data_IF_195656669232
#
_entry.id   IF_195656669232
#
_cell.length_a   1.000
_cell.length_b   1.000
_cell.length_c   1.000
_cell.angle_alpha   90.00
_cell.angle_beta   90.00
_cell.angle_gamma   90.00
#
_symmetry.space_group_name_H-M   'P 1'
#
loop_
_entity.id
_entity.type
_entity.pdbx_description
1 polymer ?
#
# COMPACT_ATOMS: atom_id res chain seq x y z
N UNK A 1 -13.74 5.32 2.29
CA UNK A 1 -14.25 5.12 3.39
C UNK A 1 -14.67 5.50 4.76
N UNK A 2 -15.19 5.87 5.24
CA UNK A 2 -15.61 6.13 6.63
C UNK A 2 -15.10 7.46 6.39
N UNK A 3 -15.34 8.27 5.52
CA UNK A 3 -14.85 9.47 5.54
C UNK A 3 -12.93 9.85 5.22
N UNK A 4 -12.70 8.78 4.79
CA UNK A 4 -10.88 8.46 4.64
C UNK A 4 -10.96 8.03 3.26
N UNK A 5 -10.03 9.06 2.87
CA UNK A 5 -9.87 9.05 1.22
C UNK A 5 -8.30 8.31 1.01
N UNK A 6 -8.29 7.08 0.08
CA UNK A 6 -7.18 6.50 0.01
C UNK A 6 -6.93 6.47 -1.72
N UNK A 7 -5.76 5.84 -1.90
CA UNK A 7 -5.17 5.42 -3.45
C UNK A 7 -5.28 4.04 -3.60
N UNK A 8 -5.83 3.66 -4.28
CA UNK A 8 -6.64 2.00 -5.04
C UNK A 8 -5.45 1.67 -6.19
N UNK A 9 -4.58 0.74 -5.46
CA UNK A 9 -3.80 -0.01 -5.91
C UNK A 9 -4.19 -1.38 -6.73
N UNK A 10 -3.98 -1.45 -8.63
CA UNK A 10 -4.75 -2.91 -8.75
C UNK A 10 -3.56 -3.99 -8.91
N UNK A 11 -3.80 -4.95 -9.14
CA UNK A 11 -2.62 -6.00 -9.47
C UNK A 11 -3.20 -6.04 -10.99
N UNK A 12 -2.28 -6.08 -11.85
CA UNK A 12 -2.11 -6.14 -13.16
C UNK A 12 -1.83 -7.83 -13.73
N UNK A 13 -1.49 -7.88 -14.56
CA UNK A 13 -0.86 -8.86 -15.50
C UNK A 13 0.72 -9.31 -15.02
N UNK A 14 1.29 -8.23 -14.99
CA UNK A 14 2.81 -7.96 -14.67
C UNK A 14 2.58 -9.14 -13.07
N UNK A 15 2.09 -9.38 -12.10
CA UNK A 15 1.91 -9.44 -11.52
C UNK A 15 2.61 -11.32 -11.42
N UNK A 16 1.98 -11.97 -12.07
CA UNK A 16 2.20 -13.43 -12.33
C UNK A 16 2.58 -13.53 -13.83
N UNK A 17 3.57 -12.75 -14.55
CA UNK A 17 4.45 -12.34 -15.70
C UNK A 17 5.55 -14.14 -15.31
N UNK A 18 5.77 -14.23 -16.50
CA UNK A 18 6.87 -15.59 -16.64
C UNK A 18 7.90 -14.43 -17.25
N UNK A 19 8.29 -13.32 -17.35
CA UNK A 19 9.30 -12.96 -17.76
C UNK A 19 9.31 -12.11 -19.27
N UNK A 20 8.36 -13.03 -20.44
CA UNK A 20 8.36 -12.54 -21.76
C UNK A 20 7.79 -10.93 -21.93
N UNK A 21 6.68 -10.49 -21.05
CA UNK A 21 5.86 -9.07 -21.18
C UNK A 21 6.71 -8.39 -20.10
N UNK A 22 7.10 -8.07 -19.20
CA UNK A 22 7.73 -8.20 -18.05
C UNK A 22 9.33 -8.04 -17.80
N UNK A 23 10.30 -8.23 -18.10
CA UNK A 23 11.75 -8.71 -18.43
C UNK A 23 12.37 -8.57 -16.36
N UNK A 24 11.81 -7.70 -16.04
CA UNK A 24 11.93 -7.63 -14.49
C UNK A 24 11.37 -8.91 -13.86
N UNK A 25 10.50 -9.87 -14.38
CA UNK A 25 9.50 -10.58 -13.80
C UNK A 25 10.05 -11.84 -14.31
N UNK A 26 11.39 -12.34 -14.98
CA UNK A 26 11.60 -13.55 -15.52
C UNK A 26 12.41 -14.00 -14.11
N UNK A 27 13.05 -13.41 -13.29
CA UNK A 27 13.77 -14.05 -11.61
C UNK A 27 12.45 -14.89 -11.51
N UNK A 28 10.92 -14.98 -11.50
CA UNK A 28 10.47 -15.56 -10.65
C UNK A 28 10.38 -17.12 -11.52
N UNK A 29 10.27 -17.04 -12.80
CA UNK A 29 10.20 -18.14 -13.80
C UNK A 29 11.26 -18.81 -14.21
N UNK A 30 12.29 -19.15 -13.06
CA UNK A 30 13.80 -19.31 -13.77
C UNK A 30 13.77 -20.84 -14.18
N UNK A 31 13.62 -20.80 -15.86
CA UNK A 31 13.75 -21.99 -16.06
C UNK A 31 12.21 -22.86 -16.15
N UNK A 32 10.91 -21.96 -15.35
CA UNK A 32 9.58 -22.76 -16.39
C UNK A 32 9.52 -22.20 -17.57
N UNK A 33 9.13 -23.07 -18.23
CA UNK A 33 8.61 -23.20 -19.44
C UNK A 33 7.58 -23.13 -19.66
N UNK A 34 7.09 -22.91 -18.52
CA UNK A 34 5.15 -21.96 -18.44
C UNK A 34 4.76 -20.92 -19.16
N UNK A 35 3.45 -20.87 -19.89
CA UNK A 35 2.90 -19.55 -20.17
C UNK A 35 2.77 -18.80 -19.03
N UNK A 36 2.44 -17.50 -19.43
CA UNK A 36 2.12 -16.04 -18.39
C UNK A 36 0.59 -16.56 -17.68
N UNK A 37 0.93 -15.91 -16.67
CA UNK A 37 0.16 -15.75 -15.22
C UNK A 37 -0.49 -17.09 -14.57
N UNK A 38 0.26 -17.25 -14.20
CA UNK A 38 0.69 -18.88 -13.13
C UNK A 38 2.28 -18.46 -12.52
N UNK A 39 2.60 -18.21 -11.27
CA UNK A 39 3.73 -18.68 -10.38
C UNK A 39 4.11 -19.89 -9.63
N UNK A 40 5.17 -20.56 -9.83
CA UNK A 40 5.57 -21.98 -9.17
C UNK A 40 5.67 -21.25 -7.68
N UNK A 41 5.05 -22.54 -6.95
CA UNK A 41 5.45 -21.94 -5.61
C UNK A 41 5.81 -23.52 -4.56
N UNK A 42 6.46 -24.43 -5.92
CA UNK A 42 6.94 -25.45 -5.30
C UNK A 42 8.08 -25.57 -4.27
N UNK A 43 8.80 -24.46 -4.13
CA UNK A 43 9.87 -24.44 -3.06
C UNK A 43 9.00 -24.19 -1.92
N UNK A 44 8.08 -23.00 -1.98
CA UNK A 44 7.78 -22.75 -0.85
C UNK A 44 6.79 -23.75 -0.38
N UNK A 45 6.56 -24.32 -0.52
CA UNK A 45 5.45 -25.76 -0.49
C UNK A 45 6.21 -26.93 -0.50
N UNK A 46 6.79 -26.96 -0.09
CA UNK A 46 8.05 -28.41 0.53
C UNK A 46 8.14 -29.40 -0.55
N UNK A 47 7.59 -28.78 -1.82
CA UNK A 47 8.07 -29.48 -3.47
C UNK A 47 6.99 -29.83 -3.93
N UNK A 48 5.93 -29.53 -2.95
CA UNK A 48 4.43 -29.79 -4.07
C UNK A 48 4.53 -28.98 -5.60
N UNK A 49 3.82 -30.04 -6.21
CA UNK A 49 3.53 -29.18 -7.66
C UNK A 49 2.64 -28.21 -7.53
N UNK A 50 3.01 -26.92 -6.90
CA UNK A 50 1.76 -25.77 -6.75
C UNK A 50 2.10 -24.64 -7.44
N UNK A 51 0.97 -24.17 -7.95
CA UNK A 51 1.13 -23.33 -8.56
C UNK A 51 0.28 -22.43 -7.93
N UNK A 52 0.79 -20.97 -8.38
CA UNK A 52 -0.46 -19.70 -7.76
C UNK A 52 -1.17 -19.00 -9.28
N UNK A 53 -1.96 -18.92 -8.82
CA UNK A 53 -2.89 -17.44 -10.02
C UNK A 53 -3.66 -16.45 -9.68
N UNK A 54 -4.40 -15.92 -10.24
CA UNK A 54 -5.18 -15.21 -10.03
C UNK A 54 -6.71 -16.10 -10.07
N UNK A 55 -8.00 -16.14 -9.39
CA UNK A 55 -9.00 -17.00 -9.45
C UNK A 55 -9.71 -16.94 -11.43
N UNK A 56 -9.80 -18.32 -11.47
CA UNK A 56 -10.03 -18.74 -12.95
C UNK A 56 -9.62 -18.63 -13.95
N UNK A 57 -7.78 -17.99 -13.73
CA UNK A 57 -6.84 -17.93 -14.31
C UNK A 57 -7.09 -16.62 -15.17
N UNK A 58 -7.98 -15.79 -14.38
CA UNK A 58 -7.88 -14.17 -14.77
C UNK A 58 -6.31 -13.32 -15.20
N UNK A 59 -6.50 -12.98 -16.38
CA UNK A 59 -5.48 -12.38 -16.68
C UNK A 59 -3.86 -13.23 -17.14
N UNK A 60 -4.70 -14.65 -17.01
CA UNK A 60 -3.70 -15.32 -17.45
C UNK A 60 -3.68 -16.13 -18.78
N UNK A 61 -2.78 -16.24 -19.71
CA UNK A 61 -2.76 -16.66 -20.62
C UNK A 61 -3.87 -17.85 -21.30
N UNK A 62 -4.76 -18.20 -22.38
CA UNK A 62 -5.37 -18.36 -22.85
C UNK A 62 -5.74 -20.31 -22.75
N UNK A 63 -4.47 -20.49 -22.51
CA UNK A 63 -4.22 -22.25 -22.47
C UNK A 63 -4.46 -22.64 -21.26
N UNK A 64 -4.45 -21.73 -20.00
CA UNK A 64 -4.96 -22.24 -18.78
C UNK A 64 -6.24 -22.55 -19.00
N UNK A 65 -6.87 -21.87 -19.41
CA UNK A 65 -8.59 -21.75 -19.15
C UNK A 65 -9.63 -22.46 -20.24
N UNK A 66 -8.64 -22.59 -21.42
CA UNK A 66 -9.09 -23.79 -22.42
C UNK A 66 -8.56 -25.21 -22.12
N UNK A 67 -8.16 -25.21 -21.42
CA UNK A 67 -7.57 -26.88 -20.90
C UNK A 67 -8.41 -27.28 -19.80
N UNK A 68 -9.40 -26.56 -18.90
CA UNK A 68 -10.50 -26.59 -17.91
C UNK A 68 -11.79 -26.09 -18.22
N UNK A 69 -12.70 -27.09 -18.34
CA UNK A 69 -14.42 -26.70 -18.29
C UNK A 69 -14.39 -26.27 -17.15
N UNK A 70 -14.98 -24.75 -17.12
CA UNK A 70 -15.83 -24.17 -16.34
C UNK A 70 -15.29 -22.91 -15.57
N UNK A 71 -13.99 -22.41 -16.45
CA UNK A 71 -12.97 -21.20 -16.05
C UNK A 71 -14.19 -19.99 -16.67
N UNK A 72 -14.53 -19.05 -15.66
CA UNK A 72 -14.86 -17.89 -16.01
C UNK A 72 -14.54 -16.81 -15.56
N UNK A 73 -12.86 -16.15 -15.98
CA UNK A 73 -12.52 -15.34 -15.64
C UNK A 73 -13.66 -13.76 -15.83
N UNK A 74 -13.60 -13.19 -14.48
CA UNK A 74 -14.50 -11.77 -14.68
C UNK A 74 -13.74 -11.04 -13.57
N UNK A 75 -12.98 -9.60 -14.47
CA UNK A 75 -12.10 -8.39 -13.55
C UNK A 75 -13.13 -8.06 -12.73
N UNK A 76 -14.53 -7.92 -12.39
CA UNK A 76 -14.92 -7.75 -11.30
C UNK A 76 -14.65 -8.05 -9.70
N UNK A 77 -14.84 -9.79 -10.22
CA UNK A 77 -14.48 -10.42 -9.40
C UNK A 77 -13.15 -11.39 -8.70
N UNK A 78 -12.20 -11.12 -9.72
CA UNK A 78 -11.35 -12.05 -9.44
C UNK A 78 -9.88 -10.87 -9.98
N UNK A 79 -9.92 -9.61 -9.80
CA UNK A 79 -9.03 -8.40 -9.60
C UNK A 79 -8.77 -8.57 -8.23
N UNK A 80 -7.73 -8.40 -8.03
CA UNK A 80 -6.86 -8.15 -6.82
C UNK A 80 -6.38 -6.65 -6.86
N UNK A 81 -6.89 -5.96 -5.45
CA UNK A 81 -6.44 -4.72 -4.94
C UNK A 81 -6.44 -4.74 -3.65
N UNK A 82 -5.58 -3.24 -3.07
CA UNK A 82 -5.49 -2.99 -2.25
C UNK A 82 -5.46 -1.28 -1.99
N UNK A 83 -6.73 -0.37 -1.11
CA UNK A 83 -6.74 0.79 -1.51
C UNK A 83 -6.11 1.02 0.39
N UNK A 84 -5.08 1.95 -0.03
CA UNK A 84 -4.35 2.75 1.12
C UNK A 84 -4.63 4.17 1.05
N UNK A 85 -4.48 4.98 2.93
CA UNK A 85 -4.16 5.80 2.90
C UNK A 85 -2.96 6.70 2.20
N UNK A 86 -2.59 7.66 1.68
CA UNK A 86 -1.48 8.65 1.43
C UNK A 86 -0.54 8.87 2.63
N UNK A 87 -0.93 9.38 3.30
CA UNK A 87 -0.08 10.24 4.21
C UNK A 87 0.56 8.81 5.13
N UNK A 88 -0.02 8.53 5.76
CA UNK A 88 -0.05 7.22 6.94
C UNK A 88 0.27 5.64 6.18
N UNK A 89 -0.40 5.38 5.44
CA UNK A 89 -0.05 3.75 5.03
C UNK A 89 -0.89 3.04 5.20
N UNK A 90 -1.87 3.63 5.98
CA UNK A 90 -3.09 2.72 6.52
C UNK A 90 -3.93 1.63 5.44
N UNK A 91 -3.85 0.78 5.29
CA UNK A 91 -4.81 -0.14 4.62
C UNK A 91 -6.41 -0.01 5.11
N UNK A 92 -6.81 0.93 3.78
CA UNK A 92 -8.65 1.44 4.01
C UNK A 92 -9.20 -0.28 3.54
N UNK A 93 -9.57 -0.39 2.60
CA UNK A 93 -9.71 -1.95 2.19
C UNK A 93 -8.79 -3.05 1.15
N UNK A 94 -8.45 -4.30 1.13
CA UNK A 94 -7.94 -5.58 0.21
C UNK A 94 -8.98 -6.20 0.02
N UNK A 95 -9.00 -6.61 -1.61
CA UNK A 95 -9.70 -7.40 -2.02
C UNK A 95 -8.19 -8.55 -2.78
N UNK A 96 -8.28 -9.31 -2.25
CA UNK A 96 -7.13 -10.58 -2.56
C UNK A 96 -8.07 -11.94 -2.74
N UNK A 97 -7.86 -11.82 -4.27
CA UNK A 97 -8.36 -13.10 -5.11
C UNK A 97 -7.04 -14.04 -5.30
N UNK A 98 -6.97 -15.46 -5.41
CA UNK A 98 -6.01 -16.27 -5.06
C UNK A 98 -6.47 -17.75 -5.08
N UNK A 99 -5.96 -18.14 -6.71
CA UNK A 99 -6.25 -19.73 -6.83
C UNK A 99 -4.52 -20.69 -6.92
N UNK A 100 -5.16 -22.12 -6.75
CA UNK A 100 -3.98 -22.94 -6.44
C UNK A 100 -4.69 -23.87 -7.38
N UNK A 101 -3.32 -24.11 -8.03
CA UNK A 101 -3.29 -25.34 -9.22
C UNK A 101 -2.62 -26.15 -8.99
N UNK A 102 -2.72 -27.27 -9.34
CA UNK A 102 -1.32 -28.21 -9.72
C UNK A 102 -1.02 -28.48 -10.95
N UNK A 103 0.60 -28.43 -10.82
CA UNK A 103 0.64 -29.47 -12.22
C UNK A 103 0.78 -30.30 -12.33
N UNK A 104 0.02 -31.09 -13.02
CA UNK A 104 0.04 -31.88 -13.71
C UNK A 104 0.61 -32.58 -14.74
N UNK A 105 1.71 -33.47 -14.55
CA UNK A 105 2.67 -33.73 -15.57
C UNK A 105 2.72 -35.61 -15.53
N UNK A 106 3.36 -36.03 -16.89
CA UNK A 106 2.96 -37.32 -17.24
C UNK A 106 4.24 -38.15 -16.06
N UNK A 107 3.95 -38.74 -15.30
CA UNK A 107 5.19 -39.86 -14.18
C UNK A 107 4.87 -41.31 -15.21
N UNK A 108 5.71 -41.91 -15.55
CA UNK A 108 5.74 -42.85 -16.46
C UNK A 108 6.12 -44.14 -15.32
N UNK A 109 6.50 -43.75 -14.07
CA UNK A 109 6.51 -44.77 -12.81
C UNK A 109 4.97 -44.79 -12.11
N UNK A 110 4.13 -43.90 -12.54
CA UNK A 110 3.01 -44.01 -11.62
C UNK A 110 1.54 -44.63 -12.48
N UNK A 111 1.35 -45.33 -12.38
CA UNK A 111 0.08 -45.96 -14.16
C UNK A 111 -1.20 -44.93 -13.91
N UNK A 112 -1.72 -43.67 -12.98
CA UNK A 112 -2.69 -43.12 -12.62
C UNK A 112 -1.90 -41.69 -13.98
N UNK A 113 -0.52 -41.35 -13.84
CA UNK A 113 -0.05 -40.32 -14.69
C UNK A 113 0.67 -40.64 -16.03
N UNK A 114 0.74 -42.08 -16.19
CA UNK A 114 1.43 -42.43 -17.12
C UNK A 114 1.03 -41.69 -18.42
N UNK A 115 -0.37 -41.86 -18.52
CA UNK A 115 -1.36 -40.89 -19.70
C UNK A 115 -2.00 -39.93 -19.73
N UNK A 116 -1.11 -39.32 -18.69
CA UNK A 116 -1.82 -37.91 -18.53
C UNK A 116 -1.45 -37.04 -19.58
N UNK A 117 -2.05 -35.93 -20.14
CA UNK A 117 -1.77 -34.66 -20.90
C UNK A 117 -1.29 -33.54 -20.01
N UNK A 118 0.20 -33.03 -20.03
CA UNK A 118 0.58 -32.36 -19.03
C UNK A 118 -0.46 -31.33 -18.84
N UNK A 119 -0.56 -30.30 -17.68
CA UNK A 119 -1.99 -29.06 -18.21
C UNK A 119 -1.80 -29.12 -16.14
N UNK A 120 -2.30 -27.82 -15.78
CA UNK A 120 -2.77 -27.62 -14.61
C UNK A 120 -4.12 -27.60 -14.05
N UNK A 121 -4.43 -28.65 -13.29
CA UNK A 121 -5.52 -28.13 -12.35
C UNK A 121 -6.09 -27.52 -11.60
N UNK A 122 -7.05 -26.63 -11.55
CA UNK A 122 -7.40 -25.43 -10.75
C UNK A 122 -7.94 -26.50 -9.28
N UNK A 123 -7.25 -26.55 -8.34
CA UNK A 123 -7.80 -27.42 -7.02
C UNK A 123 -8.67 -26.49 -6.47
N UNK A 124 -8.52 -24.98 -5.58
CA UNK A 124 -9.09 -24.16 -5.17
C UNK A 124 -8.94 -22.69 -5.77
N UNK A 125 -9.83 -22.01 -5.31
CA UNK A 125 -9.33 -20.42 -5.39
C UNK A 125 -10.28 -19.82 -4.03
N UNK A 126 -9.45 -18.50 -3.33
CA UNK A 126 -10.09 -18.46 -2.52
C UNK A 126 -10.12 -16.94 -2.24
N UNK A 127 -10.78 -16.03 -1.90
CA UNK A 127 -11.04 -14.52 -1.46
C UNK A 127 -11.11 -14.07 -0.24
N UNK A 128 -9.94 -13.34 -0.02
CA UNK A 128 -10.07 -12.88 1.31
C UNK A 128 -10.40 -10.85 1.07
N UNK A 129 -11.46 -10.25 2.04
CA UNK A 129 -12.14 -9.21 1.97
C UNK A 129 -11.07 -8.49 3.66
N UNK A 130 -10.85 -7.54 3.50
CA UNK A 130 -10.12 -7.12 4.62
C UNK A 130 -10.76 -5.53 4.16
N UNK A 131 -11.18 -4.55 5.34
CA UNK A 131 -11.92 -3.99 5.63
C UNK A 131 -12.06 -3.11 6.70
N UNK A 132 -11.23 -1.79 6.74
CA UNK A 132 -11.31 -1.26 7.95
C UNK A 132 -12.31 -1.20 9.15
N UNK A 133 -12.27 -1.26 9.73
CA UNK A 133 -13.62 -1.40 11.09
C UNK A 133 -13.63 0.06 10.92
N UNK A 134 -14.92 0.37 11.58
CA UNK A 134 -15.45 1.59 12.03
C UNK A 134 -14.72 2.10 13.30
N UNK A 135 -14.34 1.20 14.39
CA UNK A 135 -13.45 2.37 15.49
C UNK A 135 -12.18 2.49 15.25
N UNK A 136 -11.83 1.28 14.28
CA UNK A 136 -9.92 1.57 13.69
C UNK A 136 -10.09 3.06 12.66
N UNK A 137 -11.21 2.99 11.67
CA UNK A 137 -11.06 4.62 10.94
C UNK A 137 -11.38 5.08 12.01
N UNK A 138 -12.12 5.27 13.11
CA UNK A 138 -12.18 7.13 13.86
C UNK A 138 -10.90 7.00 14.59
N UNK A 139 -9.58 5.92 15.32
CA UNK A 139 -8.30 6.16 15.44
C UNK A 139 -7.16 6.52 14.32
N UNK A 140 -7.51 5.85 12.55
CA UNK A 140 -6.71 6.20 11.60
C UNK A 140 -7.00 7.82 11.67
N UNK A 141 -8.62 8.22 11.61
CA UNK A 141 -8.60 9.81 11.33
C UNK A 141 -7.86 10.58 12.74
N UNK A 142 -8.03 10.40 13.62
CA UNK A 142 -7.20 11.12 14.84
C UNK A 142 -5.79 10.83 14.61
N UNK A 143 -5.17 10.03 14.13
CA UNK A 143 -3.71 9.67 13.87
C UNK A 143 -3.23 10.45 12.56
N UNK A 144 -4.27 10.32 11.78
CA UNK A 144 -3.77 11.19 10.47
C UNK A 144 -4.14 12.96 10.41
N UNK A 145 -4.63 13.22 11.68
CA UNK A 145 -4.93 15.03 12.10
C UNK A 145 -3.98 15.06 12.89
N UNK A 146 -3.90 14.23 13.93
CA UNK A 146 -2.69 14.59 14.92
C UNK A 146 -1.17 15.38 14.30
N UNK A 147 -0.76 15.07 13.76
CA UNK A 147 0.33 15.78 12.96
C UNK A 147 0.08 17.51 12.68
N UNK A 148 -0.78 17.78 12.58
CA UNK A 148 -1.23 18.93 11.39
C UNK A 148 -2.26 19.94 12.93
N UNK A 149 -2.72 18.95 13.98
CA UNK A 149 -3.15 19.74 15.30
C UNK A 149 -1.96 20.19 15.64
N UNK A 150 -0.53 19.45 16.02
CA UNK A 150 0.85 19.49 16.31
C UNK A 150 1.70 20.81 15.63
N UNK A 151 1.61 20.41 14.49
CA UNK A 151 2.49 21.49 13.42
C UNK A 151 1.39 22.72 13.98
N UNK A 152 0.25 23.37 13.34
CA UNK A 152 -0.09 24.46 14.06
C UNK A 152 -0.48 24.85 15.16
N UNK A 153 -0.73 24.11 16.33
CA UNK A 153 -0.52 24.66 17.22
C UNK A 153 1.06 25.02 17.70
N UNK A 154 2.24 24.55 17.63
CA UNK A 154 3.53 25.02 17.66
C UNK A 154 3.58 26.36 16.61
N UNK A 155 3.30 26.85 15.70
CA UNK A 155 2.95 27.68 15.06
C UNK A 155 2.76 28.87 15.65
N UNK A 156 1.37 28.35 16.28
CA UNK A 156 0.40 29.30 17.42
C UNK A 156 1.25 29.91 18.58
N UNK A 157 1.90 29.15 19.03
CA UNK A 157 2.79 29.32 20.56
C UNK A 157 4.04 29.97 20.01
N UNK A 158 4.60 29.78 18.71
CA UNK A 158 5.56 30.43 18.37
C UNK A 158 5.06 31.93 17.82
N UNK A 159 4.37 32.05 17.39
CA UNK A 159 3.68 34.02 17.11
C UNK A 159 3.15 34.20 18.38
N UNK A 160 2.71 33.48 19.50
CA UNK A 160 2.41 34.29 20.48
C UNK A 160 3.50 34.90 21.09
N UNK A 161 4.94 33.72 21.51
CA UNK A 161 5.88 34.02 21.83
C UNK A 161 6.53 35.36 21.50
N UNK A 162 6.40 35.19 20.25
CA UNK A 162 7.08 36.47 19.23
C UNK A 162 6.48 37.50 19.65
N UNK A 163 4.96 38.16 19.31
CA UNK A 163 4.07 39.18 19.77
C UNK A 163 4.90 39.40 21.07
N UNK A 164 5.08 38.81 22.07
CA UNK A 164 5.48 39.19 23.68
C UNK A 164 6.72 39.99 23.48
N UNK A 165 7.51 38.78 23.33
CA UNK A 165 9.14 39.15 23.10
C UNK A 165 8.82 41.16 22.31
N UNK A 166 8.31 40.71 21.38
CA UNK A 166 7.78 42.02 20.44
C UNK A 166 7.72 43.57 21.41
N UNK A 167 6.10 43.18 22.33
CA UNK A 167 5.94 43.73 23.03
C UNK A 167 6.73 44.44 24.47
N UNK A 168 7.43 43.40 24.32
CA UNK A 168 8.38 43.49 25.97
C UNK A 168 10.16 44.31 25.34
N UNK A 169 10.36 44.19 23.90
CA UNK A 169 11.48 45.01 23.67
C UNK A 169 11.08 46.32 23.02
N UNK A 170 10.11 46.66 23.03
CA UNK A 170 9.25 47.79 22.76
C UNK A 170 8.85 48.86 23.89
N UNK A 171 8.52 48.20 25.17
CA UNK A 171 8.13 48.64 26.19
C UNK A 171 9.66 49.11 26.81
N UNK A 172 10.73 48.17 26.75
CA UNK A 172 12.15 47.80 27.73
C UNK A 172 12.65 49.30 26.81
N UNK A 173 12.89 49.57 25.30
CA UNK A 173 13.20 50.23 24.66
C UNK A 173 12.09 51.90 25.28
N UNK A 174 11.15 51.60 25.29
CA UNK A 174 10.46 53.38 25.41
C UNK A 174 10.74 53.71 26.40
N UNK A 175 11.01 52.51 27.62
CA UNK A 175 11.07 53.20 29.32
C UNK A 175 12.80 53.65 29.13
N UNK A 176 13.18 53.04 28.42
CA UNK A 176 15.02 53.40 28.16
C UNK A 176 14.95 54.82 27.62
N UNK A 177 14.47 55.35 26.91
CA UNK A 177 14.62 56.68 25.92
C UNK A 177 14.03 57.47 26.72
N UNK A 178 12.77 57.46 27.83
CA UNK A 178 12.18 58.18 28.62
C UNK A 178 13.35 58.63 29.43
N UNK A 179 13.45 57.81 30.26
CA UNK A 179 14.93 58.09 31.36
C UNK A 179 16.27 58.91 30.63
N UNK A 180 16.36 58.45 29.25
CA UNK A 180 17.55 59.85 28.83
C UNK A 180 16.92 61.14 28.59
N UNK A 181 15.37 61.04 28.29
CA UNK A 181 15.14 62.41 28.13
C UNK A 181 14.92 63.19 29.14
N UNK A 182 15.30 62.65 30.53
CA UNK A 182 14.31 63.19 31.59
C UNK A 182 15.93 63.66 32.21
N UNK A 183 16.65 62.52 32.33
CA UNK A 183 18.44 62.93 32.59
C UNK A 183 18.88 64.66 31.23
N UNK A 184 18.74 64.39 30.36
CA UNK A 184 18.76 65.88 29.39
C UNK A 184 18.01 66.66 29.77
N UNK A 185 17.16 66.91 30.40
CA UNK A 185 16.14 67.92 30.60
C UNK A 185 16.79 68.80 32.64
N UNK A 186 17.07 67.92 32.93
CA UNK A 186 18.03 68.25 33.99
C UNK A 186 19.44 68.94 34.66
N UNK A 187 19.85 68.47 33.43
CA UNK A 187 21.44 68.83 32.57
C UNK A 187 21.01 70.12 32.15
N UNK A 188 20.43 70.48 31.40
CA UNK A 188 20.13 71.33 30.36
C UNK A 188 19.30 72.72 31.78
N UNK A 189 18.38 72.32 32.99
CA UNK A 189 18.21 72.94 34.21
C UNK A 189 19.58 73.72 35.09
N UNK A 190 20.78 72.98 35.30
CA UNK A 190 21.31 73.10 35.50
C UNK A 190 22.05 74.37 35.17
N UNK A 191 22.59 74.63 34.51
CA UNK A 191 23.25 75.69 33.99
C UNK A 191 22.67 76.98 33.64
#
# INVERSE_FOLDING_TARGET
MFGLEGSKFIGDEKVFDNGTKYPEMACFSPGDAVPSGVRNVSECKFGAPAFISYPHFYLADPYYRDAVDGMKPNATEHTLFISIEPETGIPLQARVGAQINLHLEKIDRIKLLENVKEYFIPAMWFKQYVTLSKDLANQAKLLIILPSIGKYTGWGLIGLGCLLGFIFIFITTKNFWKGREEERLLNQEAF
#
